data_IF_563364992042
#
_entry.id   IF_563364992042
#
_cell.length_a   1.000
_cell.length_b   1.000
_cell.length_c   1.000
_cell.angle_alpha   90.00
_cell.angle_beta   90.00
_cell.angle_gamma   90.00
#
_symmetry.space_group_name_H-M   'P 1'
#
loop_
_entity.id
_entity.type
_entity.pdbx_description
1 polymer ?
#
# COMPACT_ATOMS: atom_id res chain seq x y z
N UNK A 1 -8.09 9.79 17.31
CA UNK A 1 -9.10 9.51 16.39
C UNK A 1 -8.36 8.68 15.29
N UNK A 2 -9.00 8.11 14.65
CA UNK A 2 -8.45 7.52 13.56
C UNK A 2 -9.07 7.40 12.39
N UNK A 3 -8.31 7.30 11.21
CA UNK A 3 -9.49 8.09 10.02
C UNK A 3 -9.08 6.86 8.85
N UNK A 4 -9.90 6.41 8.05
CA UNK A 4 -9.25 5.42 7.32
C UNK A 4 -10.46 5.55 6.22
N UNK A 5 -9.98 6.29 4.62
CA UNK A 5 -10.58 6.61 3.53
C UNK A 5 -10.97 4.66 3.13
N UNK A 6 -12.60 5.35 2.47
CA UNK A 6 -13.30 4.29 2.46
C UNK A 6 -12.66 3.43 1.31
N UNK A 7 -12.57 2.27 0.71
CA UNK A 7 -12.29 1.65 -0.50
C UNK A 7 -11.23 1.93 -1.39
N UNK A 8 -10.11 2.88 -0.72
CA UNK A 8 -9.63 3.88 -1.17
C UNK A 8 -9.21 3.87 -3.02
N UNK A 9 -7.99 3.13 -2.84
CA UNK A 9 -7.82 2.90 -4.49
C UNK A 9 -9.00 2.47 -5.32
N UNK A 10 -9.85 1.52 -5.37
CA UNK A 10 -10.73 1.45 -5.75
C UNK A 10 -12.15 2.80 -6.12
N UNK A 11 -11.78 3.86 -5.27
CA UNK A 11 -13.04 4.86 -5.02
C UNK A 11 -12.41 5.81 -6.20
N UNK A 12 -11.01 6.09 -6.10
CA UNK A 12 -9.99 7.16 -6.61
C UNK A 12 -10.48 6.45 -8.03
N UNK A 13 -10.15 5.34 -8.32
CA UNK A 13 -10.47 4.89 -10.11
C UNK A 13 -11.99 5.38 -10.21
N UNK A 14 -13.21 4.72 -9.40
CA UNK A 14 -14.37 4.86 -9.57
C UNK A 14 -14.79 6.45 -9.70
N UNK A 15 -13.90 7.23 -9.21
CA UNK A 15 -14.58 8.68 -9.22
C UNK A 15 -13.83 9.50 -10.64
N UNK A 16 -13.19 8.83 -10.94
CA UNK A 16 -12.16 9.68 -12.38
C UNK A 16 -12.70 8.84 -13.40
N UNK A 17 -13.11 7.74 -13.17
CA UNK A 17 -13.89 7.05 -14.52
C UNK A 17 -15.04 6.46 -14.10
N UNK A 18 -15.85 7.30 -14.21
CA UNK A 18 -17.18 7.98 -14.37
C UNK A 18 -18.15 6.73 -14.94
N UNK A 19 -17.32 5.96 -15.58
CA UNK A 19 -18.57 4.79 -16.40
C UNK A 19 -18.46 3.86 -15.13
N UNK A 20 -17.44 3.86 -14.54
CA UNK A 20 -17.51 2.95 -12.92
C UNK A 20 -17.38 3.31 -11.94
N UNK A 21 -18.11 4.30 -11.58
CA UNK A 21 -19.07 4.32 -10.38
C UNK A 21 -20.55 3.51 -10.44
N UNK A 22 -20.19 2.59 -9.06
CA UNK A 22 -21.45 1.81 -8.60
C UNK A 22 -21.29 0.50 -9.53
N UNK A 23 -19.91 0.48 -9.64
CA UNK A 23 -19.81 -1.12 -10.81
C UNK A 23 -18.71 -1.51 -9.60
N UNK A 24 -18.02 -3.23 -9.85
CA UNK A 24 -17.11 -3.47 -8.91
C UNK A 24 -16.16 -3.14 -9.88
N UNK A 25 -15.13 -2.87 -8.97
CA UNK A 25 -13.73 -2.44 -9.40
C UNK A 25 -12.51 -3.14 -8.32
N UNK A 26 -11.95 -3.63 -9.00
CA UNK A 26 -10.82 -4.13 -8.04
C UNK A 26 -9.34 -3.74 -9.02
N UNK A 27 -8.32 -3.48 -7.60
CA UNK A 27 -7.26 -2.46 -8.36
C UNK A 27 -6.73 -3.40 -7.56
N UNK A 28 -5.17 -3.80 -8.45
CA UNK A 28 -4.13 -4.74 -7.94
C UNK A 28 -3.15 -5.14 -9.30
N UNK A 29 -2.63 -6.45 -9.51
CA UNK A 29 -1.58 -6.84 -9.95
C UNK A 29 -2.90 -7.60 -11.21
N UNK A 30 -2.25 -7.18 -12.09
CA UNK A 30 -3.89 -7.62 -13.01
C UNK A 30 -3.27 -9.15 -13.76
N UNK A 31 -1.71 -9.62 -13.75
CA UNK A 31 -1.33 -11.03 -14.16
C UNK A 31 -1.74 -11.96 -13.31
N UNK A 32 -1.54 -13.50 -13.81
CA UNK A 32 -1.63 -14.93 -13.16
C UNK A 32 -1.60 -14.97 -11.53
N UNK A 33 -0.28 -13.62 -11.37
CA UNK A 33 0.45 -14.58 -10.11
C UNK A 33 0.38 -12.57 -9.00
N UNK A 34 -1.37 -11.82 -9.70
CA UNK A 34 -1.02 -10.57 -8.80
C UNK A 34 -2.35 -10.90 -7.78
N UNK A 35 -2.64 -9.98 -6.94
CA UNK A 35 -2.99 -10.01 -5.81
C UNK A 35 -3.85 -8.33 -5.75
N UNK A 36 -5.36 -8.61 -5.15
CA UNK A 36 -6.15 -7.50 -5.09
C UNK A 36 -5.65 -6.71 -4.16
N UNK A 37 -4.98 -5.82 -4.52
CA UNK A 37 -4.46 -4.28 -3.51
C UNK A 37 -5.98 -3.97 -2.91
N UNK A 38 -6.89 -3.41 -3.71
CA UNK A 38 -8.29 -2.69 -3.06
C UNK A 38 -9.21 -3.50 -3.61
N UNK A 39 -10.77 -3.58 -3.00
CA UNK A 39 -11.69 -3.88 -3.79
C UNK A 39 -12.69 -3.06 -3.47
N UNK A 40 -13.56 -2.18 -4.14
CA UNK A 40 -14.81 -1.73 -4.02
C UNK A 40 -15.60 -2.48 -3.30
N UNK A 41 -16.66 -1.83 -2.72
CA UNK A 41 -17.58 -2.21 -1.61
C UNK A 41 -18.71 -2.99 -2.87
N UNK A 42 -18.55 -2.82 -4.09
CA UNK A 42 -19.40 -3.61 -5.02
C UNK A 42 -18.88 -4.45 -5.25
N UNK A 43 -17.34 -4.78 -5.40
CA UNK A 43 -17.02 -6.02 -5.54
C UNK A 43 -16.95 -7.19 -4.23
N UNK A 44 -16.72 -6.40 -3.31
CA UNK A 44 -16.62 -6.94 -1.77
C UNK A 44 -18.05 -8.04 -1.52
N UNK A 45 -18.98 -7.04 -2.45
CA UNK A 45 -20.29 -8.23 -2.08
C UNK A 45 -20.54 -9.41 -3.05
N UNK A 46 -19.76 -9.55 -3.83
CA UNK A 46 -19.46 -10.81 -4.28
C UNK A 46 -18.17 -11.97 -4.01
N UNK A 47 -17.67 -11.42 -2.13
CA UNK A 47 -16.88 -11.84 -1.59
C UNK A 47 -15.31 -11.55 -1.80
N UNK A 48 -15.09 -10.60 -2.94
CA UNK A 48 -13.70 -10.48 -2.96
C UNK A 48 -13.27 -9.24 -2.21
N UNK A 49 -11.94 -9.59 -1.52
CA UNK A 49 -11.02 -8.78 -0.10
C UNK A 49 -9.55 -8.64 -0.66
N UNK A 50 -9.14 -7.70 -0.15
CA UNK A 50 -7.94 -7.48 -0.36
C UNK A 50 -6.77 -8.58 -0.06
N UNK A 51 -5.54 -8.47 -0.66
CA UNK A 51 -4.87 -9.85 -0.66
C UNK A 51 -5.09 -11.04 -1.20
N UNK A 52 -6.44 -10.96 -1.56
CA UNK A 52 -7.04 -12.17 -2.43
C UNK A 52 -6.63 -12.32 -3.94
N UNK A 53 -6.02 -13.51 -4.39
CA UNK A 53 -5.29 -13.67 -5.67
C UNK A 53 -6.62 -13.36 -6.63
N UNK A 54 -6.15 -12.43 -7.90
CA UNK A 54 -6.25 -11.63 -8.64
C UNK A 54 -7.70 -12.73 -9.30
N UNK A 55 -6.98 -13.84 -9.92
CA UNK A 55 -7.43 -14.94 -10.53
C UNK A 55 -8.92 -15.45 -9.94
N UNK A 56 -8.23 -15.99 -8.93
CA UNK A 56 -9.96 -16.14 -7.40
C UNK A 56 -10.57 -14.99 -7.57
N UNK A 57 -10.10 -13.50 -7.32
CA UNK A 57 -10.88 -12.63 -7.46
C UNK A 57 -11.83 -11.93 -8.90
N UNK A 58 -11.10 -12.60 -9.44
CA UNK A 58 -12.13 -12.53 -11.55
C UNK A 58 -13.12 -13.33 -11.23
N UNK A 59 -12.79 -14.92 -10.45
CA UNK A 59 -13.61 -16.18 -10.49
C UNK A 59 -15.18 -15.84 -9.90
N UNK A 60 -14.64 -14.90 -8.60
CA UNK A 60 -15.83 -14.59 -8.02
C UNK A 60 -16.69 -13.31 -8.50
N UNK A 61 -15.85 -12.32 -9.08
CA UNK A 61 -17.16 -11.41 -9.44
C UNK A 61 -16.53 -11.14 -11.10
N UNK A 62 -16.86 -11.74 -12.05
CA UNK A 62 -16.46 -12.18 -13.46
C UNK A 62 -16.67 -10.37 -13.91
N UNK A 63 -17.31 -9.54 -13.38
CA UNK A 63 -18.23 -7.94 -13.72
C UNK A 63 -17.18 -7.69 -13.67
N UNK A 64 -16.04 -7.38 -12.92
CA UNK A 64 -15.78 -6.78 -12.13
C UNK A 64 -14.23 -5.47 -12.75
N UNK A 65 -14.67 -4.80 -13.07
CA UNK A 65 -12.91 -3.66 -13.71
C UNK A 65 -11.89 -4.10 -13.04
N UNK A 66 -10.87 -4.44 -13.36
CA UNK A 66 -9.83 -4.86 -12.81
C UNK A 66 -8.86 -4.04 -13.64
N UNK A 67 -8.29 -3.24 -12.50
CA UNK A 67 -7.45 -2.37 -13.17
C UNK A 67 -5.98 -2.69 -12.26
N UNK A 68 -4.50 -1.63 -13.02
CA UNK A 68 -3.49 -1.36 -12.47
C UNK A 68 -3.23 -0.47 -11.87
N UNK A 69 -2.78 -0.30 -10.67
CA UNK A 69 -2.91 0.82 -9.55
C UNK A 69 -2.26 2.12 -10.31
N UNK A 70 -2.80 3.48 -9.89
CA UNK A 70 -2.28 4.70 -10.44
C UNK A 70 -1.61 5.55 -9.44
N UNK A 71 -0.90 5.01 -8.34
CA UNK A 71 -0.32 5.19 -6.85
C UNK A 71 0.35 6.61 -7.04
N UNK A 72 0.71 7.60 -8.60
CA UNK A 72 0.74 8.58 -8.40
C UNK A 72 -0.62 9.45 -7.79
N UNK A 73 -1.51 9.01 -8.18
CA UNK A 73 -2.99 10.12 -8.02
C UNK A 73 -3.23 9.29 -6.70
N UNK A 74 -3.36 7.76 -6.30
CA UNK A 74 -3.17 7.54 -5.03
C UNK A 74 -2.12 8.39 -3.80
N UNK A 75 -1.32 8.82 -4.33
CA UNK A 75 0.00 10.02 -3.23
C UNK A 75 -0.82 11.15 -3.06
N UNK A 76 -1.11 11.73 -4.00
CA UNK A 76 -1.77 12.99 -4.07
C UNK A 76 -2.99 12.81 -3.42
N UNK A 77 -4.23 12.35 -3.63
CA UNK A 77 -5.20 12.64 -2.63
C UNK A 77 -5.30 12.14 -1.57
N UNK A 78 -4.06 11.28 -1.13
CA UNK A 78 -3.37 11.17 0.42
C UNK A 78 -3.31 11.96 0.71
N UNK A 79 -2.35 13.01 0.11
CA UNK A 79 -2.00 14.35 0.68
C UNK A 79 -2.70 15.16 0.89
N UNK A 80 -3.99 15.64 -0.33
CA UNK A 80 -5.52 16.29 0.40
C UNK A 80 -6.09 16.00 1.17
N UNK A 81 -6.04 14.57 1.93
CA UNK A 81 -6.53 14.36 2.86
C UNK A 81 -5.48 14.46 4.32
N UNK A 82 -4.53 14.62 4.25
CA UNK A 82 -3.53 14.28 5.45
C UNK A 82 -3.21 15.89 5.97
N UNK A 83 -3.30 16.83 4.76
CA UNK A 83 -3.66 17.93 4.90
C UNK A 83 -4.56 18.65 5.57
N UNK A 84 -5.78 18.54 5.69
CA UNK A 84 -6.91 18.44 6.22
C UNK A 84 -6.46 18.11 7.58
N UNK A 85 -6.00 16.61 7.82
CA UNK A 85 -5.71 16.37 9.46
C UNK A 85 -4.53 17.31 9.82
N UNK A 86 -3.44 17.89 9.48
CA UNK A 86 -2.44 18.45 9.92
C UNK A 86 -3.07 20.22 10.39
N UNK A 87 -3.78 20.41 9.67
CA UNK A 87 -4.92 21.66 9.78
C UNK A 87 -5.66 21.21 11.13
N UNK A 88 -6.06 20.13 11.80
CA UNK A 88 -6.73 20.04 12.94
C UNK A 88 -5.54 19.50 13.89
N UNK A 89 -4.60 18.80 13.75
CA UNK A 89 -3.51 18.86 15.10
C UNK A 89 -2.32 18.50 14.31
N UNK A 90 -1.12 18.63 15.13
CA UNK A 90 0.74 18.25 14.26
C UNK A 90 0.95 17.40 15.28
N UNK A 91 -0.09 16.58 15.91
CA UNK A 91 -0.19 14.88 16.05
C UNK A 91 -0.75 14.25 15.52
N UNK A 92 0.14 13.80 14.10
CA UNK A 92 -0.62 13.32 13.19
C UNK A 92 0.51 11.70 12.48
N UNK A 93 0.00 10.60 12.90
CA UNK A 93 0.97 9.57 13.00
C UNK A 93 0.11 8.85 11.53
N UNK A 94 0.87 8.61 10.72
CA UNK A 94 0.35 7.97 9.35
C UNK A 94 0.98 6.68 9.10
N UNK A 95 -0.01 5.53 9.09
CA UNK A 95 0.07 4.59 9.11
C UNK A 95 0.30 3.62 7.52
N UNK A 96 -0.75 4.12 6.49
CA UNK A 96 -0.48 4.15 5.11
C UNK A 96 -0.92 5.70 4.14
N UNK A 97 -1.09 5.26 3.04
CA UNK A 97 -2.06 6.53 2.23
C UNK A 97 -3.45 6.65 2.46
N UNK A 98 -3.89 5.87 3.20
CA UNK A 98 -5.48 5.97 3.19
C UNK A 98 -5.59 5.64 4.99
N UNK A 99 -4.63 5.57 6.01
CA UNK A 99 -4.90 5.26 6.99
C UNK A 99 -3.95 6.17 7.89
N UNK A 100 -4.82 7.03 9.26
CA UNK A 100 -4.07 7.87 10.00
C UNK A 100 -4.31 7.90 11.61
N UNK A 101 -3.58 8.04 12.70
CA UNK A 101 -4.26 8.72 13.67
C UNK A 101 -3.36 10.41 14.22
N UNK A 102 -4.88 10.87 14.35
CA UNK A 102 -4.87 12.00 15.00
C UNK A 102 -4.94 11.82 16.55
N UNK A 103 -3.92 12.91 17.61
CA UNK A 103 -4.70 13.40 18.59
C UNK A 103 -5.21 14.23 18.78
N UNK A 104 -6.27 14.43 19.15
CA UNK A 104 -7.29 15.26 19.51
C UNK A 104 -7.23 15.89 21.05
N UNK A 105 -5.87 15.42 21.69
CA UNK A 105 -6.17 15.68 23.43
C UNK A 105 -5.98 17.17 23.83
N UNK A 106 -5.30 18.44 22.89
CA UNK A 106 -5.18 19.45 23.03
C UNK A 106 -5.99 20.25 22.17
N UNK A 107 -7.15 19.96 22.22
CA UNK A 107 -8.65 20.44 21.16
C UNK A 107 -9.28 20.85 22.75
N UNK A 108 -9.95 21.74 22.93
CA UNK A 108 -10.87 22.10 23.62
C UNK A 108 -12.60 21.13 23.15
N UNK A 109 -12.27 19.91 23.42
CA UNK A 109 -13.71 19.37 22.90
C UNK A 109 -14.06 18.22 23.82
N UNK A 110 -15.61 18.53 24.31
CA UNK A 110 -16.09 17.56 25.47
C UNK A 110 -17.03 16.47 24.45
N UNK A 111 -17.34 15.29 25.07
CA UNK A 111 -17.28 14.11 24.45
C UNK A 111 -18.47 13.95 23.17
N UNK A 112 -19.66 15.34 23.67
CA UNK A 112 -20.55 15.87 22.94
C UNK A 112 -20.36 16.65 21.69
N UNK A 113 -19.39 16.81 21.82
CA UNK A 113 -18.82 17.76 20.26
C UNK A 113 -18.26 16.66 19.41
N UNK A 114 -17.40 15.85 19.78
CA UNK A 114 -16.54 14.78 19.13
C UNK A 114 -17.29 13.85 17.78
N UNK A 115 -19.17 14.11 17.67
CA UNK A 115 -19.54 13.44 16.56
C UNK A 115 -19.65 14.20 15.91
N UNK A 116 -20.58 15.99 15.93
CA UNK A 116 -20.67 16.92 15.16
C UNK A 116 -18.86 17.06 14.35
N UNK A 117 -17.94 17.00 15.42
CA UNK A 117 -16.67 17.21 14.91
C UNK A 117 -16.08 15.97 13.51
N UNK A 118 -16.37 14.69 14.13
CA UNK A 118 -16.24 14.05 12.93
C UNK A 118 -16.87 14.16 11.70
N UNK A 119 -18.48 14.24 11.78
CA UNK A 119 -18.90 14.93 10.68
C UNK A 119 -18.60 15.73 9.97
N UNK A 120 -17.70 17.11 10.73
CA UNK A 120 -17.13 18.07 9.64
C UNK A 120 -15.83 17.61 8.54
N UNK A 121 -15.25 16.88 9.84
CA UNK A 121 -13.99 16.34 9.39
C UNK A 121 -14.15 15.30 8.11
N UNK A 122 -15.28 14.62 7.92
CA UNK A 122 -15.77 13.78 6.77
C UNK A 122 -16.14 14.52 5.48
N UNK A 123 -16.97 16.34 5.37
CA UNK A 123 -17.20 16.64 4.88
C UNK A 123 -16.51 17.57 4.02
N UNK A 124 -15.20 17.84 5.30
CA UNK A 124 -13.71 18.71 4.91
C UNK A 124 -13.27 17.74 3.39
N UNK A 125 -13.11 16.26 3.73
CA UNK A 125 -12.12 15.38 3.02
C UNK A 125 -13.26 15.23 1.84
N UNK A 126 -14.59 14.81 2.03
CA UNK A 126 -15.17 14.88 0.85
C UNK A 126 -15.09 15.80 -0.30
N UNK A 127 -15.07 17.09 0.02
CA UNK A 127 -14.74 18.22 -0.76
C UNK A 127 -13.53 18.09 -1.26
N UNK A 128 -12.60 18.34 -0.27
CA UNK A 128 -11.18 18.80 -0.77
C UNK A 128 -10.83 17.60 -1.69
N UNK A 129 -11.17 16.57 -2.00
CA UNK A 129 -10.76 14.95 -2.77
C UNK A 129 -12.05 15.41 -3.95
N UNK A 130 -12.79 16.29 -3.64
CA UNK A 130 -13.93 16.03 -5.22
C UNK A 130 -14.64 14.62 -4.66
N UNK A 131 -15.24 13.84 -3.40
CA UNK A 131 -16.08 13.11 -3.45
C UNK A 131 -15.66 11.76 -3.11
N UNK A 132 -14.56 11.74 -2.13
CA UNK A 132 -13.77 10.35 -1.58
C UNK A 132 -14.52 10.62 -0.01
N UNK A 133 -14.59 9.25 -0.07
CA UNK A 133 -15.33 9.41 1.13
C UNK A 133 -14.29 8.58 2.56
N UNK A 134 -14.54 8.48 3.63
CA UNK A 134 -13.44 8.09 4.92
C UNK A 134 -14.75 7.82 6.08
N UNK A 135 -13.90 7.06 6.79
CA UNK A 135 -14.32 6.72 8.09
C UNK A 135 -13.76 6.61 9.23
N UNK A 136 -14.41 7.46 10.54
CA UNK A 136 -13.98 7.59 11.60
C UNK A 136 -14.14 7.13 13.07
N UNK A 137 -13.04 6.54 13.66
CA UNK A 137 -13.18 5.90 15.00
C UNK A 137 -12.69 7.19 16.10
N UNK A 138 -13.14 7.61 17.08
CA UNK A 138 -12.99 8.46 18.18
C UNK A 138 -12.94 7.47 19.44
N UNK A 139 -11.81 7.28 20.19
CA UNK A 139 -11.99 6.88 21.21
C UNK A 139 -10.68 7.51 22.15
N UNK A 140 -10.35 6.74 23.58
CA UNK A 140 -9.72 6.95 24.76
C UNK A 140 -7.95 6.43 24.15
N UNK A 141 -7.64 5.28 23.07
CA UNK A 141 -6.55 4.74 22.84
C UNK A 141 -6.56 4.38 21.26
N UNK A 142 -5.43 4.38 20.47
CA UNK A 142 -5.36 3.88 19.23
C UNK A 142 -6.35 2.50 19.26
N UNK A 143 -5.89 1.86 19.62
CA UNK A 143 -6.53 0.43 19.28
C UNK A 143 -8.28 0.60 19.01
N UNK A 144 -8.43 1.33 20.25
CA UNK A 144 -9.90 1.71 20.13
C UNK A 144 -10.72 2.39 19.27
N UNK A 145 -9.94 3.72 19.03
CA UNK A 145 -10.12 4.41 18.10
C UNK A 145 -10.08 3.39 16.41
N UNK A 146 -9.18 2.35 16.12
CA UNK A 146 -8.94 2.00 14.81
C UNK A 146 -10.09 1.08 14.68
N UNK A 147 -10.64 0.22 15.79
CA UNK A 147 -11.44 -0.66 15.84
C UNK A 147 -12.87 0.26 15.71
N UNK A 148 -13.44 1.36 16.37
CA UNK A 148 -14.90 2.35 16.29
C UNK A 148 -14.41 2.69 14.92
N UNK A 149 -13.03 3.16 13.69
CA UNK A 149 -13.37 3.49 12.75
C UNK A 149 -14.23 2.00 11.72
N UNK A 150 -13.97 1.19 11.80
CA UNK A 150 -14.37 0.09 11.32
C UNK A 150 -16.11 -0.38 11.38
N UNK A 151 -16.92 0.10 12.59
CA UNK A 151 -17.84 -0.42 13.03
C UNK A 151 -19.03 0.34 12.33
N UNK A 152 -18.94 1.52 11.85
CA UNK A 152 -19.36 2.08 10.66
C UNK A 152 -19.08 2.26 9.64
N UNK A 153 -18.21 1.58 9.23
CA UNK A 153 -18.29 1.71 7.52
C UNK A 153 -19.08 1.01 6.53
N UNK A 154 -19.30 1.70 5.19
CA UNK A 154 -18.49 2.77 4.76
C UNK A 154 -19.06 4.34 5.44
N UNK A 155 -18.02 5.43 5.33
CA UNK A 155 -18.73 6.74 5.15
C UNK A 155 -19.27 7.45 6.58
N UNK A 156 -18.96 6.49 7.41
CA UNK A 156 -19.34 6.85 9.04
C UNK A 156 -18.75 7.09 9.92
N UNK A 157 -19.25 7.71 11.06
CA UNK A 157 -18.29 7.88 11.82
C UNK A 157 -18.48 7.19 13.51
N UNK A 158 -17.83 6.76 14.54
CA UNK A 158 -18.03 5.85 15.61
C UNK A 158 -17.11 6.79 16.71
N UNK A 159 -18.24 6.67 17.90
CA UNK A 159 -17.27 7.46 19.00
C UNK A 159 -17.41 6.55 20.24
N UNK A 160 -16.58 5.74 21.07
CA UNK A 160 -16.47 5.02 21.86
C UNK A 160 -16.39 6.04 23.48
N UNK A 161 -17.55 6.07 23.86
CA UNK A 161 -18.14 6.39 25.25
C UNK A 161 -17.18 6.13 26.40
N UNK A 162 -16.59 7.18 26.85
CA UNK A 162 -16.03 6.71 28.43
C UNK A 162 -16.47 5.64 29.05
N UNK A 163 -15.78 4.68 29.44
CA UNK A 163 -16.29 3.75 30.49
C UNK A 163 -16.82 2.65 29.64
N UNK A 164 -17.52 2.73 27.93
CA UNK A 164 -18.21 1.66 27.13
C UNK A 164 -17.11 0.72 26.52
N UNK A 165 -15.70 0.89 26.72
CA UNK A 165 -14.38 0.19 26.30
C UNK A 165 -14.56 -1.04 25.63
N UNK A 166 -15.02 -1.88 26.94
CA UNK A 166 -15.16 -3.11 27.53
C UNK A 166 -15.89 -3.82 26.54
N UNK A 167 -17.37 -2.99 26.84
CA UNK A 167 -18.84 -4.02 26.03
C UNK A 167 -18.52 -3.51 24.31
N UNK A 168 -17.66 -2.40 23.73
CA UNK A 168 -17.91 -2.37 22.43
C UNK A 168 -16.84 -3.26 22.05
N UNK A 169 -15.55 -3.91 23.03
CA UNK A 169 -15.02 -5.08 22.51
C UNK A 169 -15.71 -6.37 22.40
N UNK A 170 -16.37 -6.82 23.79
CA UNK A 170 -17.38 -7.71 23.78
C UNK A 170 -18.19 -8.69 22.65
N UNK A 171 -18.47 -7.73 21.96
CA UNK A 171 -19.44 -8.30 20.74
C UNK A 171 -18.79 -8.41 19.68
N UNK A 172 -17.12 -8.20 19.28
CA UNK A 172 -16.27 -8.41 18.12
C UNK A 172 -16.26 -9.70 18.30
N UNK A 173 -16.24 -10.19 17.08
CA UNK A 173 -15.32 -11.56 16.57
C UNK A 173 -14.18 -11.19 16.69
N UNK A 174 -12.99 -12.32 17.16
CA UNK A 174 -11.17 -12.20 17.31
C UNK A 174 -10.58 -12.04 16.39
N UNK A 175 -11.42 -12.21 15.05
CA UNK A 175 -10.91 -11.46 13.92
C UNK A 175 -10.83 -9.79 13.64
N UNK A 176 -11.56 -9.08 14.26
CA UNK A 176 -11.81 -7.92 14.27
C UNK A 176 -10.07 -6.92 14.78
N UNK A 177 -9.89 -7.86 15.53
CA UNK A 177 -8.62 -7.02 16.68
C UNK A 177 -7.85 -6.92 15.33
N UNK A 178 -6.95 -5.93 15.81
CA UNK A 178 -5.49 -5.55 14.87
C UNK A 178 -4.71 -6.31 14.92
N UNK A 179 -3.91 -7.14 14.24
CA UNK A 179 -2.97 -8.10 13.97
C UNK A 179 -3.69 -9.35 14.58
N UNK A 180 -5.03 -9.66 14.51
CA UNK A 180 -5.08 -11.14 14.15
C UNK A 180 -5.68 -11.41 13.44
N UNK A 181 -4.30 -12.41 12.25
CA UNK A 181 -4.82 -12.81 11.24
C UNK A 181 -5.24 -14.37 11.25
N UNK A 182 -5.36 -14.76 9.62
CA UNK A 182 -6.19 -15.65 9.35
C UNK A 182 -5.70 -17.13 10.60
N UNK A 183 -4.20 -17.10 10.44
CA UNK A 183 -3.23 -18.07 11.25
C UNK A 183 -3.79 -18.12 12.82
N UNK A 184 -3.69 -16.73 13.46
CA UNK A 184 -3.86 -16.63 14.98
C UNK A 184 -5.35 -16.80 14.93
N UNK A 185 -6.64 -16.65 14.37
CA UNK A 185 -8.13 -16.49 14.46
C UNK A 185 -8.08 -18.52 14.44
N UNK A 186 -7.04 -19.25 13.68
CA UNK A 186 -7.52 -20.00 13.78
C UNK A 186 -6.77 -20.94 15.00
N UNK A 187 -6.56 -20.71 14.97
CA UNK A 187 -5.63 -21.30 16.61
C UNK A 187 -6.18 -21.14 17.55
N UNK A 188 -6.86 -19.81 17.78
CA UNK A 188 -7.74 -19.42 18.76
C UNK A 188 -9.34 -20.33 18.72
N UNK A 189 -9.58 -20.29 17.50
CA UNK A 189 -10.70 -21.06 17.23
C UNK A 189 -11.03 -22.08 17.32
N UNK A 190 -9.72 -22.98 17.57
CA UNK A 190 -9.58 -25.00 18.18
C UNK A 190 -9.44 -24.78 19.78
N UNK A 191 -9.57 -23.42 20.20
CA UNK A 191 -9.57 -23.41 21.77
C UNK A 191 -10.93 -23.07 22.26
N UNK A 192 -11.44 -23.05 20.94
CA UNK A 192 -13.33 -22.42 21.77
C UNK A 192 -13.03 -20.96 21.52
N UNK A 193 -12.27 -19.86 21.15
CA UNK A 193 -12.27 -18.57 21.27
C UNK A 193 -12.59 -17.70 19.56
N UNK A 194 -13.46 -17.51 19.55
CA UNK A 194 -14.48 -16.89 18.45
C UNK A 194 -14.54 -15.78 18.67
N UNK A 195 -15.14 -15.30 19.79
CA UNK A 195 -15.08 -13.33 20.08
C UNK A 195 -14.19 -13.41 21.38
N UNK A 196 -13.98 -11.98 20.76
CA UNK A 196 -13.16 -11.15 22.41
C UNK A 196 -13.37 -11.40 23.77
N UNK A 197 -14.37 -11.50 23.87
CA UNK A 197 -15.15 -11.51 25.56
C UNK A 197 -14.64 -13.27 26.17
N UNK A 198 -14.31 -14.10 24.86
CA UNK A 198 -13.83 -15.63 25.12
C UNK A 198 -12.13 -15.33 25.74
N UNK A 199 -11.38 -14.58 25.25
CA UNK A 199 -9.91 -14.21 25.59
C UNK A 199 -10.10 -13.99 27.33
N UNK A 200 -10.99 -13.21 27.93
CA UNK A 200 -10.66 -12.46 29.38
C UNK A 200 -10.50 -13.61 29.74
N UNK A 201 -10.80 -14.78 30.31
CA UNK A 201 -10.59 -15.94 30.72
C UNK A 201 -9.30 -16.11 31.08
N UNK A 202 -8.21 -16.22 30.15
CA UNK A 202 -7.12 -16.85 29.73
C UNK A 202 -6.06 -16.11 30.95
N UNK A 203 -5.00 -16.44 31.06
CA UNK A 203 -3.86 -16.15 31.43
C UNK A 203 -2.56 -15.43 30.32
N UNK A 204 -1.89 -14.72 30.78
CA UNK A 204 -1.45 -13.88 29.52
C UNK A 204 -0.15 -15.08 29.26
N UNK A 205 0.10 -15.88 30.05
CA UNK A 205 1.26 -16.89 29.63
C UNK A 205 0.66 -18.01 29.02
N UNK A 206 -0.92 -18.42 29.01
CA UNK A 206 -1.68 -19.35 27.82
C UNK A 206 -1.65 -18.67 26.41
N UNK A 207 -1.58 -17.17 26.13
CA UNK A 207 -1.62 -16.47 25.25
C UNK A 207 -0.32 -16.88 24.67
N UNK A 208 0.32 -16.71 25.20
CA UNK A 208 1.90 -17.02 24.72
C UNK A 208 2.29 -18.21 24.67
N UNK A 209 1.47 -19.17 24.99
CA UNK A 209 1.74 -20.50 24.49
C UNK A 209 1.12 -20.78 23.08
N UNK A 210 0.25 -20.52 23.30
CA UNK A 210 -0.64 -20.57 21.37
C UNK A 210 -0.11 -19.78 20.64
N UNK A 211 0.33 -18.69 21.23
CA UNK A 211 0.50 -17.70 19.33
C UNK A 211 1.80 -17.40 19.61
N UNK A 212 2.92 -17.22 20.93
CA UNK A 212 3.96 -16.90 20.57
C UNK A 212 3.96 -15.72 21.77
N UNK A 213 5.09 -15.44 22.11
CA UNK A 213 5.32 -13.94 23.19
C UNK A 213 4.63 -13.01 22.98
N UNK A 214 5.40 -12.40 21.34
CA UNK A 214 4.77 -11.20 21.40
C UNK A 214 3.20 -11.03 20.84
N UNK A 215 2.74 -11.85 20.34
CA UNK A 215 1.11 -11.98 20.06
C UNK A 215 0.36 -11.95 20.87
N UNK A 216 0.32 -13.02 21.82
CA UNK A 216 0.07 -13.52 23.17
C UNK A 216 0.25 -12.25 23.96
N UNK A 217 0.99 -11.99 24.70
CA UNK A 217 1.28 -10.64 25.07
C UNK A 217 0.18 -9.32 24.49
N UNK A 218 0.23 -9.07 23.13
CA UNK A 218 -0.46 -8.51 22.43
C UNK A 218 -2.02 -8.06 22.44
N UNK A 219 -2.46 -9.58 22.70
CA UNK A 219 -3.87 -10.07 22.52
C UNK A 219 -4.43 -9.86 24.03
N UNK A 220 -3.65 -10.15 24.72
CA UNK A 220 -4.24 -10.25 26.53
C UNK A 220 -4.17 -9.18 26.72
N UNK A 221 -3.38 -7.37 26.65
CA UNK A 221 -3.27 -6.21 26.83
C UNK A 221 -4.69 -5.76 25.61
N UNK A 222 -5.16 -6.24 24.80
CA UNK A 222 -6.07 -5.93 23.53
C UNK A 222 -7.64 -5.75 24.01
N UNK A 223 -7.62 -6.83 24.73
CA UNK A 223 -8.81 -7.63 25.29
C UNK A 223 -9.44 -7.11 26.27
N UNK A 224 -8.53 -6.41 27.06
CA UNK A 224 -8.51 -5.88 28.12
C UNK A 224 -8.61 -3.98 27.74
N UNK A 225 -8.92 -3.81 26.75
CA UNK A 225 -8.71 -2.17 26.33
C UNK A 225 -7.18 -1.37 26.85
N UNK A 226 -6.10 -2.28 27.05
CA UNK A 226 -4.97 -1.84 27.34
C UNK A 226 -4.03 -1.15 26.13
N UNK A 227 -4.52 -0.09 26.20
CA UNK A 227 -3.40 0.37 25.10
C UNK A 227 -2.53 1.78 25.03
N UNK A 228 -1.12 1.73 25.76
CA UNK A 228 -0.74 2.96 26.21
C UNK A 228 0.23 3.96 25.06
N UNK A 229 0.17 3.37 23.74
CA UNK A 229 1.02 3.88 22.95
C UNK A 229 0.31 4.97 22.27
N UNK A 230 1.03 6.31 22.36
CA UNK A 230 1.14 7.72 21.82
C UNK A 230 1.21 7.54 20.57
N UNK A 231 0.13 8.38 20.03
CA UNK A 231 0.51 9.05 18.43
C UNK A 231 1.88 9.56 18.13
N UNK A 232 2.53 9.00 17.29
CA UNK A 232 3.93 9.48 16.92
C UNK A 232 3.80 10.27 15.46
N UNK A 233 4.44 11.14 15.80
CA UNK A 233 4.10 11.69 14.26
C UNK A 233 5.74 12.05 13.60
N UNK A 234 6.48 11.02 13.88
CA UNK A 234 8.05 11.23 13.06
C UNK A 234 8.14 9.75 13.32
N UNK A 235 8.00 8.58 12.35
CA UNK A 235 8.34 7.50 12.19
C UNK A 235 9.97 7.46 11.18
N UNK A 236 10.79 7.35 12.27
CA UNK A 236 11.90 6.84 11.01
C UNK A 236 11.81 5.47 10.36
N UNK A 237 12.13 5.34 9.26
CA UNK A 237 12.30 4.13 8.23
C UNK A 237 13.33 3.41 8.69
N UNK A 238 12.96 2.61 9.00
CA UNK A 238 14.56 1.07 9.07
C UNK A 238 15.58 0.37 8.16
N UNK A 239 14.18 0.42 6.91
CA UNK A 239 14.89 -0.35 5.70
C UNK A 239 14.16 0.22 4.45
N UNK A 240 14.92 0.07 3.32
CA UNK A 240 14.23 0.47 1.93
C UNK A 240 14.46 -0.71 1.04
N UNK A 241 13.73 -1.37 0.16
CA UNK A 241 14.18 -2.18 -0.38
C UNK A 241 12.90 -2.20 -1.77
N UNK A 242 13.31 -3.36 -2.56
CA UNK A 242 12.67 -3.81 -3.77
C UNK A 242 12.61 -5.38 -4.32
N UNK A 243 11.35 -5.60 -4.16
CA UNK A 243 10.95 -7.02 -4.96
C UNK A 243 10.03 -7.52 -5.65
N UNK A 244 10.24 -8.05 -6.66
CA UNK A 244 9.61 -8.27 -7.80
C UNK A 244 9.03 -10.21 -7.76
N UNK A 245 7.92 -10.08 -7.89
CA UNK A 245 7.04 -11.50 -8.10
C UNK A 245 6.90 -11.66 -9.90
N UNK A 246 7.73 -12.72 -10.20
CA UNK A 246 8.45 -12.91 -11.54
C UNK A 246 6.95 -13.17 -12.39
N UNK A 247 6.37 -12.97 -13.27
CA UNK A 247 5.02 -13.44 -14.25
C UNK A 247 5.56 -14.93 -14.33
N UNK A 248 6.62 -15.38 -14.68
CA UNK A 248 7.44 -16.86 -14.90
C UNK A 248 8.35 -17.16 -13.69
N UNK A 249 8.54 -18.55 -13.65
CA UNK A 249 9.91 -18.91 -12.35
C UNK A 249 10.33 -18.49 -13.46
N UNK A 250 11.76 -17.68 -12.24
CA UNK A 250 13.23 -17.54 -13.17
C UNK A 250 14.26 -18.55 -13.23
N UNK A 251 15.16 -19.09 -13.66
CA UNK A 251 15.55 -20.61 -13.85
C UNK A 251 16.80 -20.22 -14.15
N UNK A 252 18.15 -20.88 -13.58
CA UNK A 252 19.81 -20.19 -13.87
C UNK A 252 19.85 -18.66 -12.93
N UNK A 253 21.35 -19.30 -12.33
CA UNK A 253 22.38 -18.59 -11.82
C UNK A 253 22.09 -17.18 -12.99
N UNK A 254 22.37 -17.27 -13.85
CA UNK A 254 22.60 -15.82 -15.11
C UNK A 254 21.68 -15.03 -15.01
N UNK A 255 20.44 -15.51 -15.56
CA UNK A 255 19.52 -14.89 -15.31
C UNK A 255 18.73 -14.19 -14.33
N UNK A 256 18.87 -14.71 -12.91
CA UNK A 256 19.14 -13.99 -11.77
C UNK A 256 20.31 -12.74 -10.91
N UNK A 257 21.07 -13.23 -11.90
CA UNK A 257 21.79 -11.91 -11.86
C UNK A 257 21.63 -11.14 -12.33
N UNK A 258 20.99 -10.54 -14.12
CA UNK A 258 20.51 -9.70 -14.50
C UNK A 258 19.51 -9.10 -14.20
N UNK A 259 18.35 -10.02 -13.49
CA UNK A 259 17.58 -9.08 -12.74
C UNK A 259 17.66 -8.87 -11.39
N UNK A 260 18.39 -9.02 -10.80
CA UNK A 260 19.21 -8.18 -8.91
C UNK A 260 19.62 -7.06 -9.94
N UNK A 261 20.27 -7.18 -10.66
CA UNK A 261 20.96 -5.95 -11.35
C UNK A 261 19.88 -5.09 -11.43
N UNK A 262 19.15 -5.23 -12.12
CA UNK A 262 17.42 -4.63 -12.49
C UNK A 262 16.86 -4.11 -11.11
N UNK A 263 16.89 -4.96 -10.13
CA UNK A 263 16.35 -4.28 -8.72
C UNK A 263 17.63 -3.67 -7.77
N UNK A 264 18.51 -3.71 -8.04
CA UNK A 264 19.59 -2.83 -7.48
C UNK A 264 19.50 -1.31 -7.77
N UNK A 265 19.59 -1.76 -9.39
CA UNK A 265 19.65 0.22 -10.21
C UNK A 265 18.23 0.81 -9.52
N UNK A 266 17.13 0.22 -9.28
CA UNK A 266 16.05 0.92 -8.91
C UNK A 266 16.15 1.33 -8.07
N UNK A 267 16.89 0.15 -6.54
CA UNK A 267 17.13 0.56 -5.44
C UNK A 267 17.83 2.09 -4.90
N UNK A 268 19.19 1.75 -5.75
CA UNK A 268 19.78 2.78 -5.90
C UNK A 268 19.39 4.38 -6.06
N UNK A 269 18.57 4.73 -7.16
CA UNK A 269 17.86 5.43 -7.69
C UNK A 269 17.03 6.30 -6.78
N UNK A 270 16.07 5.18 -6.11
CA UNK A 270 15.60 5.20 -5.13
C UNK A 270 15.67 5.92 -3.54
N UNK A 271 16.85 5.19 -3.31
CA UNK A 271 17.88 6.03 -2.41
C UNK A 271 18.62 7.05 -2.79
N UNK A 272 18.94 7.29 -3.83
CA UNK A 272 19.11 8.82 -4.37
C UNK A 272 18.23 9.80 -3.81
N UNK A 273 17.24 9.58 -4.71
CA UNK A 273 15.70 10.63 -4.74
C UNK A 273 15.47 11.27 -3.20
N UNK A 274 15.49 9.69 -2.31
CA UNK A 274 15.18 10.27 -1.04
C UNK A 274 16.78 10.88 0.24
N UNK A 275 17.65 10.63 -0.27
CA UNK A 275 18.65 11.05 0.17
C UNK A 275 19.65 10.24 1.03
N UNK A 276 19.21 9.34 1.22
CA UNK A 276 19.69 7.80 2.30
C UNK A 276 20.53 7.12 1.65
N UNK A 277 21.64 6.85 2.70
CA UNK A 277 22.12 5.73 2.79
C UNK A 277 22.14 5.06 3.70
N UNK A 278 22.52 3.22 3.86
CA UNK A 278 22.22 2.42 4.64
C UNK A 278 23.73 1.30 4.89
N UNK A 279 23.79 0.62 5.98
CA UNK A 279 24.80 -0.84 5.90
C UNK A 279 24.62 -2.12 5.69
N UNK A 280 23.49 -2.40 6.36
CA UNK A 280 22.75 -3.77 5.74
C UNK A 280 22.21 -4.03 4.45
N UNK A 281 23.18 -4.72 3.55
CA UNK A 281 21.96 -5.44 2.38
C UNK A 281 21.72 -6.76 2.70
N UNK A 282 20.55 -6.53 2.05
CA UNK A 282 19.74 -7.83 2.39
C UNK A 282 19.66 -8.21 0.71
N UNK A 283 19.40 -9.70 0.49
CA UNK A 283 18.70 -10.56 -0.25
C UNK A 283 17.57 -11.18 -0.67
N UNK A 284 16.71 -11.00 -0.82
CA UNK A 284 15.60 -12.21 -0.05
C UNK A 284 15.11 -12.94 -1.66
N UNK A 285 15.01 -14.42 -1.18
CA UNK A 285 14.52 -14.80 -2.65
C UNK A 285 13.59 -15.77 -1.96
N UNK A 286 12.25 -16.09 -3.19
CA UNK A 286 10.99 -17.37 -2.69
C UNK A 286 10.97 -17.83 -4.03
N UNK A 287 11.14 -19.20 -3.46
CA UNK A 287 10.75 -20.45 -5.08
C UNK A 287 9.72 -20.91 -5.11
N UNK A 288 9.44 -21.68 -6.51
CA UNK A 288 7.92 -22.03 -6.31
C UNK A 288 7.05 -22.67 -5.79
N UNK A 289 7.76 -23.01 -4.72
CA UNK A 289 6.87 -23.99 -3.32
C UNK A 289 6.68 -22.93 -2.56
N UNK A 290 7.13 -21.27 -2.19
CA UNK A 290 6.75 -20.19 -1.39
C UNK A 290 7.78 -20.03 -0.14
N UNK A 291 8.92 -21.25 -0.19
CA UNK A 291 9.87 -21.27 0.49
C UNK A 291 10.54 -19.88 0.32
N UNK A 292 10.46 -19.12 1.86
CA UNK A 292 11.50 -17.68 1.62
C UNK A 292 12.29 -17.94 2.24
N UNK A 293 13.96 -17.60 1.60
CA UNK A 293 15.17 -17.79 2.05
C UNK A 293 15.77 -15.88 1.74
N UNK A 294 16.47 -15.59 3.01
CA UNK A 294 16.85 -14.08 2.93
C UNK A 294 18.62 -14.50 3.74
N UNK A 295 19.42 -13.94 2.53
CA UNK A 295 21.09 -13.39 3.38
C UNK A 295 21.20 -11.96 3.24
N UNK A 296 21.82 -11.64 4.21
CA UNK A 296 22.61 -9.99 4.90
C UNK A 296 23.49 -10.02 4.83
N UNK A 297 24.24 -8.99 4.05
CA UNK A 297 25.57 -8.62 4.81
C UNK A 297 25.69 -7.17 5.14
N UNK A 298 26.55 -6.87 6.69
CA UNK A 298 26.49 -5.64 7.39
C UNK A 298 27.93 -4.89 6.84
N UNK A 299 27.79 -3.69 6.43
CA UNK A 299 29.46 -2.99 5.88
C UNK A 299 29.86 -2.43 7.27
N UNK A 300 30.91 -1.48 6.70
CA UNK A 300 31.75 -0.57 8.22
C UNK A 300 31.13 0.36 8.26
N UNK A 301 31.31 1.15 6.47
CA UNK A 301 29.77 2.47 6.72
C UNK A 301 28.91 2.26 5.92
N UNK A 302 27.88 2.87 6.08
CA UNK A 302 26.79 3.35 5.28
C UNK A 302 26.99 3.44 3.94
N UNK A 303 26.43 3.02 2.96
CA UNK A 303 26.53 3.06 1.68
C UNK A 303 25.42 3.64 0.33
N UNK A 304 25.80 4.22 -0.31
CA UNK A 304 24.39 4.44 -1.34
C UNK A 304 25.24 4.05 -2.78
N UNK A 305 26.59 3.65 -2.87
CA UNK A 305 27.43 3.52 -4.18
C UNK A 305 26.16 2.31 -4.66
N UNK A 306 26.24 2.25 -6.02
CA UNK A 306 25.91 1.29 -6.67
C UNK A 306 26.60 -0.05 -7.09
N UNK A 307 28.17 0.59 -7.31
CA UNK A 307 29.09 -0.78 -7.37
C UNK A 307 28.90 -1.53 -6.05
N UNK A 308 29.37 -1.10 -5.08
CA UNK A 308 28.90 -1.54 -3.55
C UNK A 308 27.51 -2.14 -3.33
N UNK A 309 26.50 -1.48 -3.40
CA UNK A 309 25.05 -2.39 -3.42
C UNK A 309 24.97 -3.46 -4.24
N UNK A 310 25.91 -3.56 -5.98
CA UNK A 310 25.39 -4.56 -6.24
C UNK A 310 26.34 -5.93 -6.21
N UNK A 311 27.40 -5.41 -5.99
CA UNK A 311 28.83 -6.47 -5.76
C UNK A 311 28.27 -7.01 -4.31
N UNK A 312 28.09 -6.51 -3.57
CA UNK A 312 27.57 -7.37 -1.89
C UNK A 312 25.85 -8.33 -2.49
N UNK A 313 25.32 -7.28 -2.82
CA UNK A 313 23.73 -8.06 -3.75
C UNK A 313 24.18 -9.64 -4.46
N UNK A 314 24.97 -9.50 -5.34
CA UNK A 314 25.78 -10.50 -6.41
C UNK A 314 25.87 -11.47 -5.27
N UNK A 315 27.37 -11.33 -4.68
CA UNK A 315 27.65 -12.19 -3.72
C UNK A 315 26.37 -13.23 -2.22
N UNK A 316 25.33 -12.00 -2.33
CA UNK A 316 24.69 -13.38 -1.42
C UNK A 316 23.73 -13.47 -2.08
N UNK A 317 23.51 -13.28 -3.34
CA UNK A 317 22.57 -13.94 -4.60
C UNK A 317 23.36 -15.51 -4.43
N UNK A 318 24.61 -15.55 -4.64
CA UNK A 318 25.50 -16.90 -4.85
C UNK A 318 25.22 -17.67 -3.50
N UNK A 319 25.37 -17.05 -2.42
CA UNK A 319 25.64 -17.78 -1.18
C UNK A 319 24.02 -17.73 -0.54
N UNK A 320 22.90 -17.37 -1.07
CA UNK A 320 21.45 -18.44 -1.28
C UNK A 320 21.35 -19.90 -1.82
N UNK A 321 22.95 -19.83 -2.52
CA UNK A 321 22.33 -21.61 -3.48
C UNK A 321 21.62 -21.63 -4.63
N UNK A 322 20.60 -20.83 -4.95
CA UNK A 322 19.27 -20.81 -5.42
C UNK A 322 19.41 -22.39 -6.67
N UNK A 323 18.77 -23.39 -5.86
CA UNK A 323 18.53 -24.89 -6.45
C UNK A 323 17.28 -24.96 -7.38
N UNK A 324 16.35 -23.67 -7.04
CA UNK A 324 15.07 -24.50 -7.52
C UNK A 324 14.50 -22.92 -8.33
N UNK A 325 14.11 -23.04 -9.19
CA UNK A 325 12.89 -22.02 -9.78
C UNK A 325 12.75 -21.02 -8.63
N UNK A 326 13.06 -19.71 -8.83
CA UNK A 326 12.71 -18.78 -8.20
C UNK A 326 11.26 -18.20 -8.64
N UNK A 327 10.55 -17.86 -8.12
CA UNK A 327 9.14 -16.96 -8.03
C UNK A 327 9.38 -15.21 -7.91
N UNK A 328 10.20 -15.15 -6.69
CA UNK A 328 10.82 -13.94 -6.26
C UNK A 328 11.76 -12.90 -6.12
N UNK A 329 12.38 -12.48 -6.13
CA UNK A 329 13.63 -11.59 -6.20
C UNK A 329 13.67 -10.29 -5.49
N UNK A 330 14.32 -10.25 -4.36
CA UNK A 330 14.18 -8.54 -3.79
C UNK A 330 15.76 -8.43 -3.49
N UNK A 331 15.89 -7.01 -3.21
CA UNK A 331 16.80 -6.21 -2.65
C UNK A 331 16.54 -5.34 -1.85
N UNK A 332 17.33 -5.04 -0.37
CA UNK A 332 16.61 -4.09 0.33
C UNK A 332 17.97 -3.90 1.61
N UNK A 333 18.02 -2.35 1.63
CA UNK A 333 19.20 -1.95 2.91
C UNK A 333 18.45 -1.75 3.96
N UNK A 334 19.15 -1.83 5.06
CA UNK A 334 18.69 -1.13 6.29
C UNK A 334 19.89 -0.74 7.52
N UNK A 335 20.20 0.03 8.14
CA UNK A 335 20.53 0.89 8.60
C UNK A 335 20.48 1.88 8.30
N UNK A 336 19.56 2.53 7.90
CA UNK A 336 19.41 3.74 7.24
C UNK A 336 20.28 4.88 7.89
N UNK A 337 20.75 5.93 7.35
CA UNK A 337 21.24 6.97 7.93
C UNK A 337 21.09 7.92 6.11
N UNK A 338 21.21 9.49 7.02
CA UNK A 338 21.17 10.69 6.09
C UNK A 338 22.65 10.42 5.51
N UNK A 339 22.66 11.06 4.37
CA UNK A 339 23.51 11.17 3.64
C UNK A 339 24.92 11.06 4.43
N UNK A 340 25.92 9.99 4.15
CA UNK A 340 27.47 10.21 3.96
C UNK A 340 28.10 10.47 3.10
N UNK A 341 28.55 11.77 3.00
CA UNK A 341 29.79 11.75 1.94
C UNK A 341 30.96 10.91 1.83
N UNK A 342 31.27 10.19 0.47
CA UNK A 342 32.02 9.41 0.53
C UNK A 342 33.25 9.95 0.34
N UNK A 343 34.25 9.08 0.71
CA UNK A 343 35.85 9.42 0.99
C UNK A 343 36.21 10.50 -0.19
N UNK A 344 37.07 11.54 0.04
CA UNK A 344 37.70 12.47 -1.24
C UNK A 344 37.91 12.13 -2.09
N UNK A 345 38.56 10.65 -2.39
CA UNK A 345 39.29 10.33 -3.28
C UNK A 345 39.02 9.73 -4.35
N UNK A 346 37.05 9.66 -4.44
CA UNK A 346 36.44 8.88 -5.70
C UNK A 346 36.64 9.98 -7.23
N UNK A 347 37.13 9.82 -8.03
CA UNK A 347 37.45 10.74 -8.90
C UNK A 347 36.62 11.49 -9.52
N UNK A 348 35.96 12.71 -9.75
CA UNK A 348 34.24 13.20 -10.24
C UNK A 348 34.41 12.90 -11.72
N UNK A 349 32.71 12.19 -11.69
CA UNK A 349 31.92 11.50 -12.42
C UNK A 349 31.13 12.88 -12.51
N UNK A 350 31.88 14.36 -13.36
CA UNK A 350 30.93 15.31 -13.77
C UNK A 350 30.01 14.98 -14.39
N UNK A 351 28.98 14.40 -13.42
CA UNK A 351 27.06 14.82 -14.51
C UNK A 351 27.08 15.53 -15.26
N UNK A 352 27.04 16.23 -16.21
CA UNK A 352 26.89 17.72 -16.87
C UNK A 352 25.48 18.81 -16.66
N UNK A 353 25.97 19.80 -15.92
CA UNK A 353 24.04 20.70 -15.82
C UNK A 353 23.78 20.98 -16.79
N UNK A 354 22.09 20.77 -16.52
CA UNK A 354 21.10 21.51 -17.46
C UNK A 354 20.22 20.68 -18.47
N UNK A 355 19.48 19.74 -18.01
CA UNK A 355 18.10 19.26 -18.88
C UNK A 355 17.01 19.34 -17.89
N UNK A 356 15.94 20.32 -17.40
CA UNK A 356 15.10 20.39 -16.65
C UNK A 356 14.04 19.74 -17.00
N UNK A 357 14.23 18.41 -15.99
CA UNK A 357 13.17 17.30 -16.89
C UNK A 357 12.30 16.76 -15.53
N UNK A 358 10.92 16.60 -15.96
CA UNK A 358 9.62 16.51 -15.19
C UNK A 358 9.25 15.49 -14.34
N UNK A 359 8.89 15.98 -13.12
CA UNK A 359 8.32 15.35 -12.32
C UNK A 359 7.68 13.84 -12.27
N UNK A 360 8.32 12.99 -12.91
CA UNK A 360 7.28 11.57 -13.18
C UNK A 360 8.31 9.55 -13.16
N UNK A 361 8.09 9.34 -11.71
CA UNK A 361 8.18 7.78 -12.72
C UNK A 361 7.63 6.80 -10.95
N UNK A 362 6.73 6.53 -10.71
CA UNK A 362 6.82 5.74 -9.87
C UNK A 362 7.52 4.34 -10.45
N UNK A 363 8.14 3.02 -9.43
CA UNK A 363 9.24 2.57 -9.29
C UNK A 363 8.90 1.42 -11.05
N UNK A 364 9.25 1.58 -12.03
CA UNK A 364 9.09 0.55 -13.13
C UNK A 364 9.26 -0.95 -13.05
N UNK A 365 8.40 -1.71 -13.53
CA UNK A 365 9.08 -3.31 -13.67
C UNK A 365 10.06 -3.64 -14.61
N UNK A 366 10.69 -4.78 -14.29
CA UNK A 366 11.51 -5.68 -14.48
C UNK A 366 11.61 -5.65 -16.13
N UNK A 367 12.65 -6.03 -16.80
CA UNK A 367 12.89 -5.55 -18.29
C UNK A 367 12.15 -6.89 -19.37
N UNK A 368 11.36 -7.45 -18.99
CA UNK A 368 10.16 -8.25 -20.11
C UNK A 368 9.29 -6.70 -20.31
N UNK A 369 9.74 -6.59 -22.26
CA UNK A 369 9.31 -5.68 -22.77
C UNK A 369 7.76 -5.17 -22.41
N UNK A 370 7.88 -3.80 -21.48
CA UNK A 370 6.73 -3.54 -20.93
C UNK A 370 5.31 -3.98 -22.07
N UNK A 371 3.79 -4.27 -22.09
CA UNK A 371 3.25 -3.86 -22.42
C UNK A 371 2.67 -2.11 -22.24
N UNK A 372 2.85 -1.70 -23.48
CA UNK A 372 2.92 0.09 -23.65
C UNK A 372 1.89 0.57 -22.49
N UNK A 373 1.00 -0.12 -22.73
CA UNK A 373 -0.42 -0.04 -22.28
C UNK A 373 -1.26 -0.45 -21.35
N UNK A 374 -1.04 -0.41 -20.12
CA UNK A 374 -2.09 -1.39 -18.74
C UNK A 374 -3.18 -0.75 -18.36
N UNK A 375 -4.18 -1.64 -18.47
CA UNK A 375 -5.69 -1.72 -18.13
C UNK A 375 -5.75 -0.94 -16.56
N UNK A 376 -6.26 0.27 -16.96
CA UNK A 376 -6.84 1.34 -16.06
C UNK A 376 -5.47 2.82 -16.35
N UNK A 377 -4.23 2.68 -16.79
CA UNK A 377 -3.52 3.54 -17.27
C UNK A 377 -3.76 4.78 -17.52
N UNK A 378 -3.66 5.87 -17.36
CA UNK A 378 -4.50 7.45 -17.90
C UNK A 378 -3.88 7.43 -19.49
N UNK A 379 -4.03 8.62 -19.90
CA UNK A 379 -3.67 8.18 -21.76
C UNK A 379 -4.24 9.51 -22.42
N UNK A 380 -3.49 10.57 -22.62
CA UNK A 380 -3.61 11.50 -24.19
C UNK A 380 -3.88 11.28 -24.90
N UNK A 381 -5.01 11.12 -25.87
CA UNK A 381 -4.86 11.18 -27.42
C UNK A 381 -4.94 12.51 -28.50
N UNK A 382 -4.13 12.84 -29.12
CA UNK A 382 -4.05 15.08 -29.86
C UNK A 382 -5.14 15.01 -29.91
N UNK A 383 -6.49 13.79 -30.77
CA UNK A 383 -7.72 14.38 -31.22
C UNK A 383 -8.96 14.16 -30.45
N UNK A 384 -8.86 13.19 -29.41
CA UNK A 384 -9.88 12.47 -28.58
C UNK A 384 -9.33 13.15 -27.10
N UNK A 385 -8.43 13.72 -26.58
CA UNK A 385 -7.99 14.25 -25.39
C UNK A 385 -8.08 12.94 -24.49
N UNK A 386 -8.09 13.46 -23.13
CA UNK A 386 -7.77 12.44 -22.12
C UNK A 386 -8.56 11.31 -22.26
N UNK A 387 -8.14 10.31 -21.81
CA UNK A 387 -9.30 9.17 -21.11
C UNK A 387 -8.26 7.83 -20.69
N UNK A 388 -8.68 6.37 -20.55
CA UNK A 388 -7.94 5.67 -19.92
C UNK A 388 -7.71 4.16 -20.66
N UNK A 389 -6.79 3.43 -20.45
CA UNK A 389 -7.10 1.99 -20.88
C UNK A 389 -7.95 1.10 -20.52
N UNK A 390 -8.93 1.16 -20.89
CA UNK A 390 -10.01 0.12 -21.19
C UNK A 390 -9.28 -1.17 -21.19
N UNK A 391 -8.76 -1.55 -22.47
CA UNK A 391 -7.58 -2.63 -22.44
C UNK A 391 -6.55 -2.83 -23.78
N UNK A 392 -5.87 -3.63 -23.34
CA UNK A 392 -4.71 -3.66 -24.33
C UNK A 392 -4.61 -5.63 -24.84
N UNK A 393 -3.78 -5.52 -25.64
CA UNK A 393 -3.41 -7.17 -26.23
C UNK A 393 -3.55 -6.88 -28.13
N UNK A 394 -3.10 -7.85 -28.50
CA UNK A 394 -3.05 -8.53 -29.73
C UNK A 394 -2.71 -6.96 -30.68
N UNK A 395 -1.22 -6.26 -30.32
CA UNK A 395 -0.65 -5.00 -30.84
C UNK A 395 -1.68 -4.06 -30.71
N UNK A 396 -3.37 -4.14 -29.76
CA UNK A 396 -3.87 -2.96 -30.39
C UNK A 396 -4.07 -2.62 -28.85
N UNK A 397 -4.57 -1.29 -28.16
CA UNK A 397 -5.23 -0.76 -27.19
C UNK A 397 -6.65 -0.07 -27.29
N UNK A 398 -7.47 -0.06 -26.30
CA UNK A 398 -8.79 0.10 -26.37
C UNK A 398 -8.82 1.02 -25.40
N UNK A 399 -9.46 2.67 -25.53
CA UNK A 399 -9.25 3.65 -24.75
C UNK A 399 -10.55 3.84 -24.64
N UNK A 400 -10.75 4.22 -23.37
CA UNK A 400 -12.43 5.42 -22.73
C UNK A 400 -12.03 6.88 -22.78
N UNK A 401 -12.77 7.64 -23.33
CA UNK A 401 -12.52 9.04 -23.34
C UNK A 401 -13.40 9.65 -22.28
N UNK A 402 -12.76 9.58 -21.07
CA UNK A 402 -13.42 10.23 -20.27
C UNK A 402 -12.35 10.53 -18.90
N UNK A 403 -12.87 11.52 -18.36
CA UNK A 403 -12.05 12.02 -16.92
C UNK A 403 -12.94 12.33 -15.58
N UNK A 404 -12.82 12.18 -14.72
CA UNK A 404 -13.32 12.86 -13.12
C UNK A 404 -14.49 13.79 -13.69
N UNK A 405 -14.15 14.92 -14.54
CA UNK A 405 -15.42 15.95 -14.90
C UNK A 405 -16.07 16.26 -15.90
N UNK A 406 -15.70 14.69 -17.04
CA UNK A 406 -17.18 14.62 -17.95
C UNK A 406 -18.21 13.14 -17.61
N UNK A 407 -19.10 12.77 -18.23
CA UNK A 407 -19.96 12.24 -18.50
C UNK A 407 -19.27 11.07 -19.29
N UNK A 408 -19.81 9.88 -19.28
CA UNK A 408 -19.57 8.11 -19.41
C UNK A 408 -19.21 8.37 -21.28
N UNK A 409 -17.61 8.95 -21.49
CA UNK A 409 -17.03 8.78 -22.59
C UNK A 409 -16.94 7.56 -23.69
N UNK A 410 -17.39 8.12 -25.23
CA UNK A 410 -16.72 7.02 -26.07
C UNK A 410 -15.86 6.06 -26.36
N UNK A 411 -15.77 4.78 -26.85
CA UNK A 411 -14.27 3.79 -26.42
C UNK A 411 -13.92 4.13 -28.06
N UNK A 412 -12.36 4.17 -27.93
CA UNK A 412 -11.82 3.87 -29.28
C UNK A 412 -10.80 2.84 -29.33
N UNK A 413 -10.59 2.34 -30.32
CA UNK A 413 -9.39 1.46 -30.06
C UNK A 413 -8.39 1.20 -31.14
N UNK A 414 -7.19 1.97 -30.87
CA UNK A 414 -5.75 2.21 -31.99
C UNK A 414 -5.03 1.08 -31.84
N UNK A 415 -4.01 1.33 -32.71
CA UNK A 415 -2.58 0.42 -32.85
C UNK A 415 -1.88 1.09 -31.63
N UNK A 416 -1.36 -0.23 -31.05
CA UNK A 416 -0.63 0.38 -29.53
C UNK A 416 1.13 1.33 -29.89
N UNK A 417 0.87 1.48 -31.00
CA UNK A 417 2.10 2.58 -31.39
C UNK A 417 1.49 3.80 -32.48
N UNK A 418 0.16 3.98 -32.01
CA UNK A 418 0.03 5.14 -32.57
C UNK A 418 0.47 6.56 -31.77
N UNK A 419 1.02 7.13 -33.26
CA UNK A 419 1.70 7.97 -32.93
C UNK A 419 0.88 9.31 -32.10
N UNK A 420 -0.09 9.56 -31.96
CA UNK A 420 -0.84 10.51 -31.71
C UNK A 420 -1.55 10.22 -30.05
N UNK A 421 -0.93 8.68 -29.73
CA UNK A 421 -1.00 8.34 -28.23
C UNK A 421 -0.08 8.28 -27.48
N UNK A 422 -0.41 8.93 -26.34
CA UNK A 422 0.96 9.48 -25.00
C UNK A 422 0.25 8.51 -24.27
N UNK A 423 1.02 8.92 -23.07
CA UNK A 423 0.75 8.50 -21.61
C UNK A 423 0.42 9.62 -21.29
N UNK A 424 -1.10 9.60 -20.76
CA UNK A 424 -1.78 10.56 -19.58
C UNK A 424 -1.38 11.24 -18.20
N UNK A 425 -1.67 11.74 -17.74
CA UNK A 425 -1.54 12.50 -16.35
C UNK A 425 -2.69 12.41 -15.43
N UNK A 426 -3.14 11.96 -14.93
CA UNK A 426 -4.78 12.39 -13.97
C UNK A 426 -4.61 13.55 -13.32
N UNK A 427 -3.28 14.53 -13.11
CA UNK A 427 -3.17 15.75 -13.18
C UNK A 427 -4.15 16.50 -13.89
N UNK A 428 -4.18 16.14 -15.17
CA UNK A 428 -4.45 17.23 -16.12
C UNK A 428 -5.82 17.20 -16.68
N UNK A 429 -6.62 16.16 -15.68
CA UNK A 429 -7.84 16.12 -15.71
C UNK A 429 -8.58 17.28 -14.98
N UNK A 430 -8.03 17.82 -14.29
CA UNK A 430 -8.94 19.16 -13.71
C UNK A 430 -8.05 20.82 -14.74
N UNK A 431 -7.70 20.60 -15.47
CA UNK A 431 -7.30 21.90 -16.28
C UNK A 431 -8.19 22.08 -17.39
#
# INVERSE_FOLDING_TARGET
MHLDLDAFFAAVEQRDKPSLRGKPVIVGGIGNRGVVATASYEARAFGVRSAMNTVEARRKCPQAAVLAGRFDAYTAESHNVMDVLREISPQIELLSLDEAYVDLSHLDLDYGDLAPFAAEVLTKITTVTGGLTASIGIASSKLLAKIASELNKPNGSFVVAPGTDIQVLDHLPIRALPGIGPAAESRLNHVGVTHVKHVRGFEQLELQDLLGDAAGSSLWRMVRAIDARKVESHRVRKSIGIEDTFGHDVQGLPSLHDELQNLVNSLVTRMAHRGISGRTISVKLRDSAFHTTTKSSTLDAATHSLSVISDTAHLLLEALEPRSPVRLLGVSVSGLSPWIQGDLFEQDVTLGEEETLSLTAAPSRSPHKPATWITGMDVHHAQHGDGWVWGSGLGRVTVRFETRNTAPGPIHTFNVEDPLLSQGHWATFDS
#
